data_IF_820122837671
#
_entry.id   IF_820122837671
#
_cell.length_a   1.000
_cell.length_b   1.000
_cell.length_c   1.000
_cell.angle_alpha   90.00
_cell.angle_beta   90.00
_cell.angle_gamma   90.00
#
_symmetry.space_group_name_H-M   'P 1'
#
loop_
_entity.id
_entity.type
_entity.pdbx_description
1 polymer ?
#
# COMPACT_ATOMS: atom_id res chain seq x y z
N UNK A 1 4.00 -37.53 -28.05
CA UNK A 1 4.53 -36.75 -26.60
C UNK A 1 5.42 -35.74 -26.66
N UNK A 2 4.93 -34.55 -26.73
CA UNK A 2 4.95 -33.08 -26.86
C UNK A 2 5.80 -32.61 -25.44
N UNK A 3 6.57 -31.95 -26.23
CA UNK A 3 7.82 -31.66 -25.09
C UNK A 3 7.03 -29.88 -24.71
N UNK A 4 7.17 -29.57 -23.21
CA UNK A 4 7.49 -28.26 -22.61
C UNK A 4 8.14 -28.49 -21.48
N UNK A 5 9.55 -28.15 -21.89
CA UNK A 5 10.14 -27.76 -20.64
C UNK A 5 9.76 -26.39 -20.20
N UNK A 6 8.68 -26.08 -20.02
CA UNK A 6 8.58 -24.57 -19.10
C UNK A 6 9.49 -24.37 -18.39
N UNK A 7 10.71 -23.93 -18.41
CA UNK A 7 11.26 -23.17 -17.25
C UNK A 7 10.42 -21.88 -17.23
N UNK A 8 10.51 -22.57 -15.44
CA UNK A 8 9.76 -21.45 -14.35
C UNK A 8 10.93 -20.15 -14.53
N UNK A 9 10.48 -18.94 -15.07
CA UNK A 9 11.24 -18.36 -14.32
C UNK A 9 10.81 -17.65 -12.78
N UNK A 10 11.78 -18.24 -12.03
CA UNK A 10 11.30 -18.53 -10.61
C UNK A 10 12.15 -16.99 -10.00
N UNK A 11 11.34 -16.05 -10.28
CA UNK A 11 11.98 -14.73 -9.42
C UNK A 11 11.19 -14.16 -8.96
N UNK A 12 9.64 -15.04 -8.94
CA UNK A 12 8.52 -14.64 -8.29
C UNK A 12 7.44 -15.94 -7.58
N UNK A 13 6.46 -15.50 -6.58
CA UNK A 13 5.54 -16.10 -6.40
C UNK A 13 4.62 -15.96 -6.48
N UNK A 14 3.47 -16.82 -7.73
CA UNK A 14 2.27 -15.64 -7.44
C UNK A 14 0.92 -16.82 -6.57
N UNK A 15 -0.09 -15.89 -6.02
CA UNK A 15 -0.74 -16.35 -5.27
C UNK A 15 -2.13 -16.55 -5.99
N UNK A 16 -2.45 -17.59 -6.64
CA UNK A 16 -4.24 -17.52 -7.18
C UNK A 16 -5.37 -18.41 -6.62
N UNK A 17 -6.22 -17.72 -6.67
CA UNK A 17 -7.29 -17.69 -6.30
C UNK A 17 -8.52 -18.62 -7.70
N UNK A 18 -8.70 -19.72 -7.33
CA UNK A 18 -9.34 -20.51 -8.77
C UNK A 18 -8.46 -20.27 -9.94
N UNK A 19 -8.59 -19.89 -11.39
CA UNK A 19 -7.86 -19.26 -12.16
C UNK A 19 -7.33 -18.12 -12.14
N UNK A 20 -7.70 -17.12 -11.40
CA UNK A 20 -6.83 -15.61 -11.08
C UNK A 20 -6.00 -15.39 -10.76
N UNK A 21 -4.72 -14.56 -10.66
CA UNK A 21 -3.79 -14.67 -9.93
C UNK A 21 -4.31 -13.43 -8.86
N UNK A 22 -4.03 -13.33 -7.82
CA UNK A 22 -4.51 -12.70 -6.60
C UNK A 22 -3.74 -11.45 -5.72
N UNK A 23 -2.22 -12.05 -6.35
CA UNK A 23 -1.14 -11.23 -5.81
C UNK A 23 -0.10 -12.07 -6.43
N UNK A 24 1.64 -11.29 -6.95
CA UNK A 24 2.77 -11.57 -7.24
C UNK A 24 3.35 -11.55 -6.37
N UNK A 25 4.54 -11.95 -5.92
CA UNK A 25 5.61 -11.20 -5.32
C UNK A 25 6.99 -12.16 -5.88
N UNK A 26 8.19 -10.76 -5.71
CA UNK A 26 9.45 -11.50 -5.69
C UNK A 26 9.78 -12.91 -4.77
N UNK A 27 10.59 -13.68 -5.21
CA UNK A 27 10.92 -14.97 -4.29
C UNK A 27 12.09 -14.48 -3.70
N UNK A 28 11.97 -14.64 -2.19
CA UNK A 28 13.69 -13.95 -1.84
C UNK A 28 14.41 -15.29 -1.46
N UNK A 29 15.63 -14.95 -1.83
CA UNK A 29 16.56 -16.62 -1.95
C UNK A 29 17.45 -16.07 -0.61
N UNK A 30 17.90 -17.25 0.55
CA UNK A 30 18.72 -16.96 1.94
C UNK A 30 17.72 -17.28 2.52
N UNK A 31 18.45 -17.47 4.01
CA UNK A 31 17.79 -17.31 5.53
C UNK A 31 17.23 -15.81 5.80
N UNK A 32 16.69 -16.17 6.74
CA UNK A 32 16.16 -14.27 7.40
C UNK A 32 15.70 -13.36 6.84
N UNK A 33 14.88 -14.18 5.14
CA UNK A 33 14.76 -12.71 4.18
C UNK A 33 13.27 -12.43 4.42
N UNK A 34 12.34 -11.51 4.98
CA UNK A 34 11.05 -10.88 4.85
C UNK A 34 10.95 -10.06 3.77
N UNK A 35 9.68 -9.98 2.86
CA UNK A 35 9.67 -8.74 2.32
C UNK A 35 7.75 -9.04 2.29
N UNK A 36 7.39 -7.44 2.99
CA UNK A 36 6.43 -7.01 3.42
C UNK A 36 6.04 -6.21 2.36
N UNK A 37 4.67 -6.37 1.27
CA UNK A 37 4.15 -5.39 0.83
C UNK A 37 2.96 -4.95 1.13
N UNK A 38 2.92 -3.37 1.97
CA UNK A 38 2.19 -3.25 2.49
C UNK A 38 0.72 -3.11 1.99
N UNK A 39 0.71 -2.96 0.62
CA UNK A 39 -0.72 -3.08 0.15
C UNK A 39 -1.17 -4.61 0.23
N UNK A 40 -1.06 -5.51 0.45
CA UNK A 40 -1.54 -6.77 0.49
C UNK A 40 -2.29 -6.65 2.26
N UNK A 41 -1.99 -5.79 3.21
CA UNK A 41 -2.66 -5.49 4.26
C UNK A 41 -3.63 -4.44 4.00
N UNK A 42 -3.96 -3.61 3.44
CA UNK A 42 -4.72 -2.48 3.15
C UNK A 42 -6.50 -3.69 3.74
N UNK A 43 -6.92 -4.04 3.73
CA UNK A 43 -7.97 -5.06 4.10
C UNK A 43 -7.86 -5.20 5.52
N UNK A 44 -6.46 -5.79 6.00
CA UNK A 44 -6.00 -6.12 7.29
C UNK A 44 -6.21 -4.20 8.15
N UNK A 45 -5.58 -3.46 7.76
CA UNK A 45 -6.02 -2.09 8.07
C UNK A 45 -7.17 -1.47 8.41
N UNK A 46 -8.14 -1.91 7.22
CA UNK A 46 -9.42 -1.47 7.52
C UNK A 46 -10.27 -2.14 9.03
N UNK A 47 -10.00 -3.42 9.23
CA UNK A 47 -10.43 -3.88 10.15
C UNK A 47 -10.00 -3.44 11.56
N UNK A 48 -8.41 -3.24 11.22
CA UNK A 48 -7.52 -3.28 12.61
C UNK A 48 -6.71 -2.00 12.58
N UNK A 49 -7.08 -0.50 12.63
CA UNK A 49 -6.47 0.58 12.05
C UNK A 49 -5.29 0.59 12.28
N UNK A 50 -5.26 0.42 13.96
CA UNK A 50 -3.91 -0.03 15.00
C UNK A 50 -2.79 0.16 14.33
N UNK A 51 -2.98 -1.10 12.79
CA UNK A 51 -1.69 -1.91 12.41
C UNK A 51 -0.84 -0.80 12.02
N UNK A 52 -1.42 0.62 11.40
CA UNK A 52 -0.55 1.62 10.62
C UNK A 52 0.59 2.38 11.64
N UNK A 53 0.51 2.00 13.08
CA UNK A 53 1.67 2.59 13.91
C UNK A 53 2.54 2.03 14.17
N UNK A 54 2.86 0.60 14.26
CA UNK A 54 3.59 0.22 14.62
C UNK A 54 3.54 -1.63 13.54
N UNK A 55 3.05 -1.69 12.64
CA UNK A 55 2.64 -2.72 11.45
C UNK A 55 4.18 -3.13 10.78
N UNK A 56 5.07 -4.08 11.01
CA UNK A 56 6.01 -4.60 10.33
C UNK A 56 5.32 -4.46 8.38
N UNK A 57 4.35 -4.59 8.12
CA UNK A 57 4.15 -3.82 6.37
C UNK A 57 4.47 -2.89 6.36
N UNK A 58 4.09 -1.67 7.18
CA UNK A 58 3.19 -0.30 6.92
C UNK A 58 5.31 0.23 7.25
N UNK A 59 6.11 -0.36 7.60
CA UNK A 59 7.60 0.01 7.65
C UNK A 59 8.19 0.41 6.57
N UNK A 60 7.27 0.27 5.43
CA UNK A 60 7.89 0.15 3.94
C UNK A 60 6.98 1.20 3.34
N UNK A 61 6.63 2.13 3.85
CA UNK A 61 5.14 2.81 3.01
C UNK A 61 6.39 4.08 2.34
N UNK A 62 5.97 4.31 1.08
CA UNK A 62 6.60 5.45 0.60
C UNK A 62 6.38 6.37 1.46
N UNK A 63 7.57 7.79 1.28
CA UNK A 63 8.20 8.57 1.77
C UNK A 63 6.65 9.29 2.07
N UNK A 64 5.90 10.33 1.06
CA UNK A 64 4.99 11.15 1.17
C UNK A 64 3.75 10.60 1.72
N UNK A 65 3.07 9.12 1.99
CA UNK A 65 2.49 8.37 2.57
C UNK A 65 2.77 8.41 4.13
N UNK A 66 4.29 7.66 4.40
CA UNK A 66 4.75 8.25 5.65
C UNK A 66 4.66 9.20 6.52
N UNK A 67 4.75 10.62 5.71
CA UNK A 67 4.57 11.80 6.08
C UNK A 67 3.07 11.84 6.53
N UNK A 68 2.63 11.98 5.85
CA UNK A 68 0.91 11.91 6.12
C UNK A 68 0.49 11.02 7.22
N UNK A 69 1.44 9.53 7.52
CA UNK A 69 0.67 9.02 8.96
C UNK A 69 0.98 9.73 9.65
N UNK A 70 2.22 10.30 9.60
CA UNK A 70 3.18 10.58 10.91
C UNK A 70 2.24 12.07 11.29
N UNK A 71 1.71 12.62 10.42
CA UNK A 71 1.14 13.50 10.42
C UNK A 71 -0.61 13.63 11.26
N UNK A 72 -1.02 12.61 10.73
CA UNK A 72 -2.46 12.04 10.79
C UNK A 72 -2.37 11.50 12.34
N UNK A 73 -1.33 10.81 12.63
CA UNK A 73 -1.19 9.60 14.03
C UNK A 73 -1.20 10.64 15.01
N UNK A 74 -0.62 12.09 15.11
CA UNK A 74 -0.87 12.95 16.25
C UNK A 74 -2.16 13.35 16.89
N UNK A 75 -3.30 12.85 16.29
CA UNK A 75 -5.03 12.91 16.15
C UNK A 75 -5.43 11.79 16.59
N UNK A 76 -6.44 11.80 17.46
CA UNK A 76 -6.72 10.60 17.95
C UNK A 76 -7.60 10.41 16.65
N UNK A 77 -7.83 8.75 16.14
CA UNK A 77 -8.51 8.48 15.34
C UNK A 77 -7.98 8.79 13.73
N UNK A 78 -6.60 9.41 13.77
CA UNK A 78 -6.50 9.46 12.75
C UNK A 78 -5.63 7.79 11.79
N UNK A 79 -5.12 7.07 12.05
CA UNK A 79 -5.22 5.82 11.94
C UNK A 79 -6.17 5.60 10.90
N UNK A 80 -7.80 5.62 11.45
CA UNK A 80 -9.20 5.24 10.86
C UNK A 80 -9.00 6.19 9.89
N UNK A 81 -8.53 7.44 9.72
CA UNK A 81 -8.70 8.62 8.59
C UNK A 81 -7.45 8.05 7.44
N UNK A 82 -6.75 7.94 7.62
CA UNK A 82 -5.99 7.42 7.03
C UNK A 82 -6.19 6.47 6.14
N UNK A 83 -6.80 5.26 7.11
CA UNK A 83 -6.72 3.98 6.57
C UNK A 83 -8.20 4.03 5.64
N UNK A 84 -9.02 4.28 5.97
CA UNK A 84 -10.23 4.51 5.56
C UNK A 84 -10.31 5.69 4.18
N UNK A 85 -9.63 6.74 3.81
CA UNK A 85 -9.58 7.65 2.84
C UNK A 85 -8.80 6.96 2.04
N UNK A 86 -7.24 6.56 2.36
CA UNK A 86 -6.20 7.31 1.52
C UNK A 86 -6.04 5.50 0.81
N UNK A 87 -6.44 4.61 1.33
CA UNK A 87 -5.85 3.29 1.15
C UNK A 87 -6.98 2.67 0.27
N UNK A 88 -8.58 3.30 -0.03
CA UNK A 88 -9.01 2.86 -1.43
C UNK A 88 -9.42 3.77 -2.73
N UNK A 89 -8.43 4.72 -2.29
CA UNK A 89 -7.90 5.78 -3.43
C UNK A 89 -6.65 5.03 -3.96
N UNK A 90 -5.83 3.90 -3.17
CA UNK A 90 -4.33 3.41 -4.21
C UNK A 90 -5.15 2.62 -5.45
N UNK A 91 -6.45 1.90 -4.90
CA UNK A 91 -6.82 0.94 -6.54
C UNK A 91 -7.77 1.27 -7.15
N UNK A 92 -7.96 3.07 -7.04
CA UNK A 92 -9.05 3.75 -7.73
C UNK A 92 -8.19 4.96 -8.67
N UNK A 93 -6.99 5.61 -8.58
CA UNK A 93 -6.49 6.44 -8.91
C UNK A 93 -4.68 5.79 -9.19
N UNK A 94 -4.92 4.52 -8.66
CA UNK A 94 -2.65 4.40 -8.52
C UNK A 94 -2.60 4.98 -7.83
N UNK A 95 -1.26 4.64 -7.53
CA UNK A 95 -0.64 4.63 -6.49
C UNK A 95 0.43 6.30 -6.68
N UNK A 96 0.70 6.22 -7.92
CA UNK A 96 1.77 7.17 -7.76
C UNK A 96 0.59 8.78 -8.25
N UNK A 97 -0.77 8.55 -8.45
CA UNK A 97 -1.28 9.57 -8.39
C UNK A 97 -1.77 10.06 -6.99
N UNK A 98 -1.94 8.75 -6.01
CA UNK A 98 -1.89 9.03 -4.89
C UNK A 98 -0.90 9.76 -4.11
N UNK A 99 0.34 9.53 -4.62
CA UNK A 99 1.93 9.89 -4.18
C UNK A 99 1.98 11.34 -4.22
N UNK A 100 1.60 11.73 -5.63
CA UNK A 100 1.25 13.50 -5.87
C UNK A 100 0.33 14.50 -5.39
N UNK A 101 -0.79 13.59 -5.07
CA UNK A 101 -1.58 14.11 -4.21
C UNK A 101 -1.72 14.36 -2.95
N UNK A 102 -0.64 13.29 -1.93
CA UNK A 102 -0.24 13.62 -0.39
C UNK A 102 0.88 14.43 -0.64
N UNK A 103 1.80 14.90 -1.63
CA UNK A 103 3.08 15.53 -1.83
C UNK A 103 2.30 16.90 -1.70
N UNK A 104 1.40 17.10 -2.53
CA UNK A 104 1.05 18.59 -3.30
C UNK A 104 0.42 19.36 -1.54
N UNK A 105 -0.81 18.17 -0.97
CA UNK A 105 -1.04 18.52 0.43
C UNK A 105 -0.10 18.89 1.74
N UNK A 106 0.63 18.04 1.53
CA UNK A 106 1.98 18.25 2.36
C UNK A 106 2.55 19.84 2.46
N UNK A 107 2.87 19.53 1.17
CA UNK A 107 3.32 21.28 0.75
C UNK A 107 2.34 21.97 0.95
N UNK A 108 0.99 22.16 1.19
CA UNK A 108 0.60 23.17 1.55
C UNK A 108 -0.21 23.29 2.62
N UNK A 109 0.57 22.71 3.95
CA UNK A 109 0.62 23.11 5.28
C UNK A 109 -0.14 22.91 6.33
N UNK A 110 -1.59 22.38 5.24
CA UNK A 110 -2.91 21.87 6.15
C UNK A 110 -3.05 20.35 5.46
N UNK A 111 -2.65 19.48 6.15
CA UNK A 111 -2.90 17.85 5.79
C UNK A 111 -3.98 17.53 5.95
N UNK A 112 -4.67 17.00 5.18
CA UNK A 112 -5.82 15.90 5.45
C UNK A 112 -6.48 14.88 4.33
N UNK A 113 -6.46 13.90 4.70
CA UNK A 113 -7.07 12.96 3.99
C UNK A 113 -8.02 13.33 2.98
N UNK A 114 -9.40 14.12 3.21
CA UNK A 114 -10.32 14.63 2.38
C UNK A 114 -9.48 15.64 1.18
N UNK A 115 -8.65 16.20 1.25
CA UNK A 115 -7.91 17.11 0.60
C UNK A 115 -6.53 16.24 -0.26
N UNK A 116 -6.35 15.30 0.31
CA UNK A 116 -5.73 14.09 -0.39
C UNK A 116 -6.58 13.41 -1.55
N UNK A 117 -7.84 13.17 -1.11
CA UNK A 117 -8.96 12.98 -2.18
C UNK A 117 -9.60 13.52 -3.08
N UNK A 118 -9.51 15.41 -2.81
CA UNK A 118 -9.92 16.26 -3.39
C UNK A 118 -9.35 16.19 -4.90
N UNK A 119 -7.77 15.89 -4.63
CA UNK A 119 -6.62 16.05 -5.32
C UNK A 119 -6.47 15.02 -6.14
N UNK A 120 -7.06 13.89 -5.93
CA UNK A 120 -6.91 12.90 -6.88
C UNK A 120 -8.09 12.72 -7.94
N UNK A 121 -9.13 13.13 -7.89
CA UNK A 121 -10.28 13.30 -8.31
C UNK A 121 -10.19 14.62 -9.35
N UNK A 122 -8.88 15.53 -8.76
CA UNK A 122 -9.36 16.75 -9.97
C UNK A 122 -7.44 16.68 -10.67
N UNK A 123 -6.87 15.24 -10.87
CA UNK A 123 -6.20 14.81 -11.77
C UNK A 123 -6.52 14.19 -12.92
#
# INVERSE_FOLDING_TARGET
>A
MILEDRSYSSERIDVVCGDAVVASHPQLFGRDQTHCDWRHYILLAERKPGVLRNGAPFADLPTPLRQLQRTLLRREGGDRVMVRGCWPAVPAFGLEAVLVAVELVMESGTPSVERVLKRCWRA
#
